data_IF_635613209145
#
_entry.id   IF_635613209145
#
_cell.length_a   1.000
_cell.length_b   1.000
_cell.length_c   1.000
_cell.angle_alpha   90.00
_cell.angle_beta   90.00
_cell.angle_gamma   90.00
#
_symmetry.space_group_name_H-M   'P 1'
#
loop_
_entity.id
_entity.type
_entity.pdbx_description
1 polymer ?
#
# COMPACT_ATOMS: atom_id res chain seq x y z
N UNK A 1 20.42 -7.00 -11.91
CA UNK A 1 19.58 -5.98 -11.69
C UNK A 1 19.02 -6.33 -10.72
N UNK A 2 19.50 -5.69 -9.38
CA UNK A 2 18.77 -5.87 -7.81
C UNK A 2 17.60 -5.53 -7.68
N UNK A 3 17.38 -6.13 -6.56
CA UNK A 3 15.86 -5.41 -6.40
C UNK A 3 15.87 -4.50 -5.79
N UNK A 4 16.98 -3.78 -5.16
CA UNK A 4 16.97 -2.26 -4.60
C UNK A 4 16.60 -1.50 -5.51
N UNK A 5 16.78 -1.43 -7.08
CA UNK A 5 16.66 -0.86 -8.16
C UNK A 5 15.47 -0.88 -8.73
N UNK A 6 15.00 -1.94 -8.53
CA UNK A 6 13.15 -2.01 -8.72
C UNK A 6 12.30 -1.11 -7.84
N UNK A 7 13.14 -1.06 -6.26
CA UNK A 7 12.52 -0.99 -5.12
C UNK A 7 12.58 0.96 -5.29
N UNK A 8 14.02 1.24 -5.73
CA UNK A 8 14.50 2.43 -5.65
C UNK A 8 13.27 3.95 -5.37
N UNK A 9 12.51 3.69 -6.57
CA UNK A 9 11.30 4.49 -7.10
C UNK A 9 10.05 4.14 -5.96
N UNK A 10 10.00 3.65 -5.12
CA UNK A 10 8.70 3.38 -4.40
C UNK A 10 9.25 4.14 -2.77
N UNK A 11 9.98 4.71 -2.77
CA UNK A 11 9.81 5.06 -1.43
C UNK A 11 10.39 4.36 -0.11
N UNK A 12 10.11 4.37 1.39
CA UNK A 12 10.72 4.16 1.95
C UNK A 12 11.18 2.81 2.25
N UNK A 13 10.75 1.79 1.05
CA UNK A 13 10.25 0.52 1.55
C UNK A 13 11.36 -0.26 0.53
N UNK A 14 12.86 0.17 0.80
CA UNK A 14 13.93 -0.75 -0.61
C UNK A 14 13.81 -2.02 -0.47
N UNK A 15 13.59 -2.77 0.18
CA UNK A 15 14.06 -4.23 1.07
C UNK A 15 12.83 -5.23 0.71
N UNK A 16 11.50 -4.09 0.36
CA UNK A 16 10.28 -5.41 -0.17
C UNK A 16 9.93 -4.58 -1.38
N UNK A 17 10.12 -5.27 -2.94
CA UNK A 17 9.08 -4.91 -3.74
C UNK A 17 7.33 -5.31 -3.74
N UNK A 18 6.67 -3.92 -4.12
CA UNK A 18 5.10 -4.38 -3.94
C UNK A 18 5.41 -4.20 -5.50
N UNK A 19 4.41 -5.21 -5.99
CA UNK A 19 3.87 -5.08 -7.32
C UNK A 19 2.43 -5.83 -7.55
N UNK A 20 1.92 -5.07 -8.62
CA UNK A 20 0.61 -5.10 -9.00
C UNK A 20 0.70 -6.82 -9.63
N UNK A 21 1.72 -7.19 -10.29
CA UNK A 21 1.57 -8.13 -11.01
C UNK A 21 2.01 -9.57 -10.57
N UNK A 22 1.82 -10.78 -11.03
CA UNK A 22 2.00 -12.07 -10.25
C UNK A 22 3.56 -12.35 -10.28
N UNK A 23 4.03 -11.48 -11.21
CA UNK A 23 5.33 -12.15 -11.19
C UNK A 23 6.28 -11.20 -11.73
N UNK A 24 7.44 -10.86 -11.00
CA UNK A 24 8.60 -10.08 -11.11
C UNK A 24 9.70 -10.82 -12.46
N UNK A 25 9.88 -9.72 -13.98
CA UNK A 25 10.60 -10.21 -14.65
C UNK A 25 12.22 -9.91 -14.26
N UNK A 26 12.67 -10.86 -14.75
CA UNK A 26 14.27 -11.30 -14.52
C UNK A 26 14.44 -12.23 -12.94
N UNK A 27 13.17 -12.20 -12.05
CA UNK A 27 13.15 -12.97 -10.66
C UNK A 27 12.77 -14.14 -10.99
N UNK A 28 12.67 -15.40 -10.34
CA UNK A 28 11.93 -16.17 -10.13
C UNK A 28 11.20 -15.89 -8.11
N UNK A 29 10.22 -16.65 -8.25
CA UNK A 29 9.23 -17.04 -6.84
C UNK A 29 9.91 -18.03 -5.95
N UNK A 30 10.87 -17.82 -5.24
CA UNK A 30 11.51 -19.19 -4.70
C UNK A 30 10.74 -19.83 -3.55
N UNK A 31 9.92 -18.75 -3.16
CA UNK A 31 8.76 -19.21 -1.58
C UNK A 31 7.67 -18.42 -1.48
N UNK A 32 6.65 -18.69 -1.42
CA UNK A 32 5.28 -17.90 -1.25
C UNK A 32 5.03 -18.06 0.32
N UNK A 33 4.74 -17.17 0.80
CA UNK A 33 4.75 -16.94 2.48
C UNK A 33 3.10 -16.76 2.87
N UNK A 34 2.39 -15.70 1.92
CA UNK A 34 0.70 -16.16 2.23
C UNK A 34 0.43 -14.68 1.88
N UNK A 35 -0.53 -14.54 2.43
CA UNK A 35 -1.20 -13.43 2.32
C UNK A 35 -0.70 -12.30 3.59
N UNK A 36 -0.84 -10.86 3.27
CA UNK A 36 0.14 -9.89 4.06
C UNK A 36 -1.58 -9.04 3.91
N UNK A 37 -1.22 -7.87 5.13
CA UNK A 37 -2.34 -6.88 4.44
C UNK A 37 -1.95 -5.94 5.60
N UNK A 38 -2.33 -4.47 5.87
CA UNK A 38 -1.73 -3.32 6.05
C UNK A 38 -3.44 -2.35 6.58
N UNK A 39 -3.69 -2.35 7.45
CA UNK A 39 -5.27 -1.86 7.80
C UNK A 39 -5.26 -0.08 8.55
N UNK A 40 -5.84 0.53 7.80
CA UNK A 40 -5.88 1.95 8.39
C UNK A 40 -7.51 1.95 8.17
N UNK A 41 -7.90 2.69 9.25
CA UNK A 41 -9.35 2.92 9.71
C UNK A 41 -9.28 4.81 10.41
N UNK A 42 -10.11 5.67 9.19
CA UNK A 42 -10.05 6.56 9.42
C UNK A 42 -11.55 7.01 9.71
N UNK A 43 -11.38 8.03 10.66
CA UNK A 43 -12.50 7.91 11.83
C UNK A 43 -13.71 9.32 11.15
N UNK A 44 -14.76 9.29 11.31
CA UNK A 44 -15.47 10.64 11.03
C UNK A 44 -15.23 11.80 10.92
N UNK A 45 -14.48 12.16 11.43
CA UNK A 45 -14.13 13.51 11.52
C UNK A 45 -13.46 13.74 10.27
N UNK A 46 -12.55 12.65 9.46
CA UNK A 46 -12.42 13.13 7.95
C UNK A 46 -13.29 14.10 7.72
N UNK A 47 -14.51 14.22 7.97
CA UNK A 47 -15.89 14.63 7.41
C UNK A 47 -15.42 16.85 7.28
N UNK A 48 -15.16 17.14 8.68
CA UNK A 48 -14.34 18.05 8.68
C UNK A 48 -13.15 18.74 7.92
N UNK A 49 -12.18 17.59 7.64
CA UNK A 49 -11.25 17.81 6.89
C UNK A 49 -11.90 18.33 5.12
N UNK A 50 -13.11 16.85 4.58
CA UNK A 50 -13.77 17.42 3.68
C UNK A 50 -13.93 18.43 3.34
N UNK A 51 -14.98 18.95 4.38
CA UNK A 51 -15.33 20.47 4.38
C UNK A 51 -14.88 21.41 4.04
N UNK A 52 -13.13 21.12 4.62
CA UNK A 52 -12.34 22.44 4.52
C UNK A 52 -11.65 22.15 2.90
N UNK A 53 -11.74 21.14 2.64
CA UNK A 53 -11.18 20.59 1.15
C UNK A 53 -12.00 21.29 0.28
N UNK A 54 -13.79 21.53 0.48
CA UNK A 54 -14.84 21.98 -0.22
C UNK A 54 -14.05 23.10 -0.59
N UNK A 55 -14.04 23.95 0.56
CA UNK A 55 -13.28 25.21 0.14
C UNK A 55 -12.17 25.75 -0.55
N UNK A 56 -11.54 24.87 -1.13
CA UNK A 56 -10.19 25.05 -1.34
C UNK A 56 -10.05 24.08 -3.02
N UNK A 57 -11.29 24.16 -2.97
CA UNK A 57 -11.88 23.06 -4.71
C UNK A 57 -11.21 24.30 -5.86
N UNK A 58 -10.11 23.64 -6.36
CA UNK A 58 -9.86 24.75 -8.13
C UNK A 58 -9.91 23.35 -8.81
N UNK A 59 -10.45 23.79 -10.24
CA UNK A 59 -10.52 22.58 -11.54
C UNK A 59 -11.15 21.54 -10.71
N UNK A 60 -12.24 21.67 -10.07
CA UNK A 60 -13.32 20.58 -9.56
C UNK A 60 -11.82 19.32 -8.85
N UNK A 61 -10.78 19.75 -8.32
CA UNK A 61 -10.38 18.77 -7.98
C UNK A 61 -10.33 19.15 -6.25
N UNK A 62 -10.35 18.06 -5.20
CA UNK A 62 -10.22 18.45 -3.75
C UNK A 62 -9.59 18.20 -2.99
N UNK A 63 -8.41 19.04 -3.41
CA UNK A 63 -6.85 18.90 -2.91
C UNK A 63 -6.66 18.48 -1.70
N UNK A 64 -7.54 18.91 -0.58
CA UNK A 64 -7.10 18.46 1.13
C UNK A 64 -7.74 17.10 1.03
N UNK A 65 -8.90 16.97 0.20
CA UNK A 65 -9.01 15.06 0.54
C UNK A 65 -8.14 14.42 -0.64
N UNK A 66 -7.70 14.70 -1.26
CA UNK A 66 -6.71 14.13 -2.39
C UNK A 66 -5.54 13.93 -1.59
N UNK A 67 -4.92 14.42 -0.79
CA UNK A 67 -3.85 14.42 0.12
C UNK A 67 -4.05 13.60 1.46
N UNK A 68 -5.24 13.30 1.98
CA UNK A 68 -5.68 12.94 3.15
C UNK A 68 -5.34 11.24 2.59
N UNK A 69 -6.38 10.93 1.54
CA UNK A 69 -6.29 9.75 0.67
C UNK A 69 -5.24 9.06 0.56
N UNK A 70 -4.02 10.16 -0.04
CA UNK A 70 -2.88 9.37 -0.65
C UNK A 70 -2.33 9.11 0.74
N UNK A 71 -2.23 9.90 1.86
CA UNK A 71 -1.72 9.56 3.01
C UNK A 71 -2.19 8.13 3.65
N UNK A 72 -3.58 8.09 3.49
CA UNK A 72 -4.19 7.16 4.41
C UNK A 72 -3.49 5.73 3.67
N UNK A 73 -3.22 5.85 1.97
CA UNK A 73 -3.14 4.34 1.44
C UNK A 73 -1.53 4.45 1.66
N UNK A 74 -0.89 5.38 2.25
CA UNK A 74 1.08 5.19 2.26
C UNK A 74 0.94 4.89 3.33
N UNK A 75 -0.04 4.87 4.54
CA UNK A 75 0.32 4.05 6.01
C UNK A 75 -0.51 2.94 5.64
N UNK A 76 -1.91 2.32 5.02
CA UNK A 76 -1.61 1.40 4.85
C UNK A 76 -0.74 0.35 4.61
N UNK A 77 -0.29 1.20 3.01
CA UNK A 77 0.80 -0.20 2.45
C UNK A 77 1.97 0.10 3.61
N UNK A 78 2.33 0.69 4.19
CA UNK A 78 3.79 0.52 5.47
C UNK A 78 3.40 -0.36 6.03
N UNK A 79 2.15 -0.61 6.37
CA UNK A 79 1.42 -1.73 7.33
C UNK A 79 1.85 -2.93 7.11
N UNK A 80 1.35 -2.85 5.69
CA UNK A 80 1.66 -4.31 5.04
C UNK A 80 3.34 -4.75 4.79
N UNK A 81 4.03 -3.66 4.37
CA UNK A 81 5.19 -3.81 3.92
C UNK A 81 5.96 -4.45 5.64
N UNK A 82 5.72 -3.83 6.37
CA UNK A 82 6.17 -4.26 7.74
C UNK A 82 5.72 -5.56 8.30
N UNK A 83 4.46 -5.88 8.40
CA UNK A 83 3.96 -7.47 8.22
C UNK A 83 4.85 -8.20 7.03
N UNK A 84 5.43 -7.61 5.70
CA UNK A 84 6.07 -8.75 4.89
C UNK A 84 7.18 -9.14 5.34
N UNK A 85 7.58 -7.65 5.99
CA UNK A 85 8.95 -7.84 6.08
C UNK A 85 9.52 -8.86 7.27
N UNK A 86 8.79 -8.66 8.60
CA UNK A 86 8.21 -9.37 9.97
C UNK A 86 8.29 -11.07 9.28
N UNK A 87 8.26 -11.32 8.25
CA UNK A 87 7.81 -12.98 7.65
C UNK A 87 8.95 -13.52 7.20
N UNK A 88 10.05 -12.37 6.71
CA UNK A 88 10.74 -12.96 6.13
C UNK A 88 10.55 -12.58 3.98
N UNK A 89 9.72 -11.99 4.10
CA UNK A 89 9.25 -11.58 2.71
C UNK A 89 10.59 -10.43 2.20
N UNK A 90 10.74 -10.51 0.90
CA UNK A 90 11.51 -9.52 -0.14
C UNK A 90 10.58 -8.53 -0.89
N UNK A 91 9.22 -9.87 -1.57
CA UNK A 91 8.65 -9.00 -2.55
C UNK A 91 6.81 -9.10 -1.80
N UNK A 92 6.23 -8.37 -2.38
CA UNK A 92 4.93 -8.32 -1.95
C UNK A 92 3.84 -8.73 -3.48
N UNK A 93 3.64 -9.52 -3.93
CA UNK A 93 3.01 -9.75 -5.45
C UNK A 93 1.54 -9.87 -5.44
N UNK A 94 0.83 -9.55 -6.52
CA UNK A 94 -0.66 -8.89 -6.46
C UNK A 94 -1.70 -8.27 -5.41
N UNK A 95 -0.70 -6.92 -5.24
CA UNK A 95 -1.33 -6.03 -4.28
C UNK A 95 -2.45 -5.20 -4.89
N UNK A 96 -3.20 -5.21 -3.83
CA UNK A 96 -4.46 -4.37 -4.45
C UNK A 96 -4.48 -3.54 -2.96
N UNK A 97 -5.71 -2.29 -2.89
CA UNK A 97 -6.33 -1.84 -2.15
C UNK A 97 -8.08 -2.76 -2.19
N UNK A 98 -8.37 -2.14 -0.82
CA UNK A 98 -10.11 -2.43 -0.87
C UNK A 98 -10.44 -0.92 0.55
N UNK A 99 -11.37 -0.56 0.17
CA UNK A 99 -12.01 0.85 0.80
C UNK A 99 -13.05 0.16 1.17
N UNK A 100 -13.73 0.01 2.76
CA UNK A 100 -14.72 -0.36 3.22
C UNK A 100 -15.39 0.83 4.56
N UNK A 101 -17.02 0.73 4.37
CA UNK A 101 -17.02 1.34 6.07
C UNK A 101 -16.91 0.29 7.22
N UNK A 102 -16.68 0.89 7.84
CA UNK A 102 -16.03 0.33 9.53
C UNK A 102 -17.11 0.74 10.19
N UNK A 103 -18.32 0.48 9.98
CA UNK A 103 -19.82 0.74 10.87
C UNK A 103 -19.56 1.98 10.30
N UNK A 104 -20.30 2.24 12.00
CA UNK A 104 -20.35 4.30 11.80
C UNK A 104 -19.21 4.86 12.24
N UNK A 105 -17.94 4.70 12.56
CA UNK A 105 -16.67 5.27 13.30
C UNK A 105 -16.11 5.65 11.90
N UNK A 106 -15.78 5.10 11.03
CA UNK A 106 -15.18 5.65 9.96
C UNK A 106 -15.39 4.95 8.55
N UNK A 107 -14.42 5.25 7.53
CA UNK A 107 -13.51 4.35 6.97
C UNK A 107 -12.13 3.44 6.87
N UNK A 108 -12.44 2.34 6.37
CA UNK A 108 -11.23 1.21 6.16
C UNK A 108 -10.19 1.31 4.92
N UNK A 109 -9.37 1.30 4.89
CA UNK A 109 -8.35 0.98 3.71
C UNK A 109 -7.55 -0.22 4.09
N UNK A 110 -7.59 -1.05 3.12
CA UNK A 110 -6.82 -2.30 3.51
C UNK A 110 -6.11 -2.44 2.21
N UNK A 111 -4.79 -2.58 2.64
CA UNK A 111 -3.72 -2.83 1.62
C UNK A 111 -3.49 -4.71 1.91
N UNK A 112 -3.55 -5.03 0.66
CA UNK A 112 -3.52 -6.59 0.97
C UNK A 112 -2.31 -7.47 -0.45
N UNK A 113 -2.11 -8.54 -0.41
CA UNK A 113 -1.43 -9.21 -1.55
C UNK A 113 -0.72 -10.36 -0.50
N UNK A 114 0.11 -10.81 -1.38
CA UNK A 114 0.78 -12.08 -1.55
C UNK A 114 2.21 -11.76 -0.93
N UNK A 115 2.82 -11.81 0.58
CA UNK A 115 4.38 -11.81 0.64
C UNK A 115 4.63 -13.17 -0.20
N UNK A 116 6.01 -12.66 -0.51
CA UNK A 116 7.06 -13.73 -1.51
C UNK A 116 8.15 -13.60 -0.83
N UNK A 117 9.54 -14.74 -1.14
CA UNK A 117 10.87 -14.55 -1.32
C UNK A 117 10.71 -14.51 -3.04
N UNK A 118 11.69 -13.36 -3.47
CA UNK A 118 12.13 -13.72 -4.83
C UNK A 118 13.83 -13.72 -5.49
N UNK A 119 14.39 -14.27 -6.00
CA UNK A 119 15.32 -14.17 -6.13
C UNK A 119 16.00 -14.33 -8.05
N UNK A 120 16.97 -13.26 -7.95
CA UNK A 120 17.25 -13.00 -9.58
C UNK A 120 17.64 -14.34 -10.32
N UNK A 121 16.50 -14.69 -11.36
CA UNK A 121 16.92 -15.59 -12.64
C UNK A 121 18.52 -15.64 -12.81
N UNK A 122 19.15 -17.26 -12.53
CA UNK A 122 20.40 -16.96 -13.32
C UNK A 122 20.32 -17.13 -14.90
#
# INVERSE_FOLDING_TARGET
MSIDEFGGGQGPHPDVLVVTTNDVPGYEVTEVIGEVFGLTVRSRHLGSQIGAGLKSMVGGELKGLTKTLVETRSQAMERLVEQARARGANAVLMFRFDVAAAADVGTEVCAYGTAAVISPRV
#
